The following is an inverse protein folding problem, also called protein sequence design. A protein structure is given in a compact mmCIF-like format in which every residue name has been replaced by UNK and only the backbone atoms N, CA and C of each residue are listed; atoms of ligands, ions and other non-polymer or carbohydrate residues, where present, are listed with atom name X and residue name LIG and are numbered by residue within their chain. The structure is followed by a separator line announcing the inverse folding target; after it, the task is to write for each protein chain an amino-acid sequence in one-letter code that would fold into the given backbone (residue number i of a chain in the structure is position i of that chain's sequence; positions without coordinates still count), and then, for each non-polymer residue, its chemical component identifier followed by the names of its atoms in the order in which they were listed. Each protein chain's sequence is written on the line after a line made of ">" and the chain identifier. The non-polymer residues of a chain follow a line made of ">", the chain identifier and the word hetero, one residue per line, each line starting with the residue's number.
data_IF_567026596753
#
_entry.id   IF_567026596753
#
_cell.length_a   1.000
_cell.length_b   1.000
_cell.length_c   1.000
_cell.angle_alpha   90.00
_cell.angle_beta   90.00
_cell.angle_gamma   90.00
#
_symmetry.space_group_name_H-M   'P 1'
#
loop_
_entity.id
_entity.type
_entity.pdbx_description
1 polymer ?
#
# COMPACT_ATOMS: atom_id res chain seq x y z
N UNK A 1 -5.25 16.75 4.19
CA UNK A 1 -4.45 15.87 5.31
C UNK A 1 -4.86 16.19 6.54
N UNK A 2 -5.03 17.53 6.44
CA UNK A 2 -5.13 18.70 8.09
C UNK A 2 -6.46 18.27 8.55
N UNK A 3 -7.13 18.31 7.86
CA UNK A 3 -8.84 18.15 8.01
C UNK A 3 -9.81 16.98 8.44
N UNK A 4 -9.21 15.72 7.85
CA UNK A 4 -9.75 14.17 7.88
C UNK A 4 -8.09 13.78 8.51
N UNK A 5 -6.95 13.74 8.23
CA UNK A 5 -6.16 11.97 8.60
C UNK A 5 -5.50 12.81 9.77
N UNK A 6 -4.98 14.39 9.53
CA UNK A 6 -4.52 14.46 11.33
C UNK A 6 -5.28 14.12 12.13
N UNK A 7 -6.45 14.59 12.50
CA UNK A 7 -7.39 14.61 13.33
C UNK A 7 -7.87 12.89 13.86
N UNK A 8 -7.93 12.12 13.08
CA UNK A 8 -8.48 10.84 13.41
C UNK A 8 -6.65 10.25 13.73
N UNK A 9 -5.37 10.19 13.12
CA UNK A 9 -4.36 9.75 13.48
C UNK A 9 -3.93 10.27 14.33
N UNK A 10 -4.42 11.47 15.51
CA UNK A 10 -4.09 11.95 16.64
C UNK A 10 -4.76 11.42 17.70
N UNK A 11 -6.16 11.04 17.09
CA UNK A 11 -7.11 10.36 18.17
C UNK A 11 -6.99 9.15 18.35
N UNK A 12 -6.26 8.06 17.38
CA UNK A 12 -5.81 6.96 17.56
C UNK A 12 -4.27 6.92 18.30
N UNK A 13 -3.59 7.56 18.20
CA UNK A 13 -2.25 7.90 19.00
C UNK A 13 -2.51 8.34 20.56
N UNK A 14 -3.78 8.80 20.54
CA UNK A 14 -3.80 9.55 22.61
C UNK A 14 -4.57 8.19 22.79
N UNK A 15 -5.81 7.22 22.22
CA UNK A 15 -6.15 5.88 22.70
C UNK A 15 -5.20 5.06 23.25
N UNK A 16 -4.14 4.91 22.29
CA UNK A 16 -3.10 4.27 22.36
C UNK A 16 -2.29 4.23 23.67
N UNK A 17 -1.78 5.66 23.62
CA UNK A 17 -0.94 6.01 24.50
C UNK A 17 -1.89 6.31 26.29
N UNK A 18 -2.95 6.55 26.44
CA UNK A 18 -3.81 6.45 27.65
C UNK A 18 -3.93 5.15 28.11
N UNK A 19 -4.06 4.24 27.09
CA UNK A 19 -3.54 2.54 27.60
C UNK A 19 -4.69 1.87 27.24
N UNK A 20 -5.72 2.53 26.57
CA UNK A 20 -7.59 2.13 25.77
C UNK A 20 -7.32 1.00 24.55
N UNK A 21 -6.35 1.28 24.31
CA UNK A 21 -5.57 0.38 23.46
C UNK A 21 -6.00 0.78 21.57
N UNK A 22 -6.16 -0.15 21.25
CA UNK A 22 -6.82 0.46 19.90
C UNK A 22 -8.30 0.78 19.74
N UNK A 23 -8.49 1.67 19.19
CA UNK A 23 -9.95 2.15 19.34
C UNK A 23 -10.62 1.15 17.78
N UNK A 24 -11.97 0.45 18.08
CA UNK A 24 -12.69 -0.08 17.84
C UNK A 24 -14.14 0.94 16.83
N UNK A 25 -14.02 2.12 17.72
CA UNK A 25 -15.06 3.19 16.96
C UNK A 25 -14.75 4.44 17.21
N UNK A 26 -14.73 5.08 16.29
CA UNK A 26 -14.17 6.14 15.90
C UNK A 26 -15.59 7.53 16.42
N UNK A 27 -15.14 8.15 17.12
CA UNK A 27 -16.74 9.09 17.96
C UNK A 27 -16.49 10.42 17.49
N UNK A 28 -15.17 10.81 16.37
CA UNK A 28 -15.25 12.41 15.85
C UNK A 28 -16.01 12.27 14.82
N UNK A 29 -16.47 11.15 13.80
CA UNK A 29 -17.13 11.67 13.03
C UNK A 29 -18.52 10.92 12.72
N UNK A 30 -19.66 11.54 12.15
CA UNK A 30 -20.92 11.14 11.87
C UNK A 30 -21.56 10.45 12.58
N UNK A 31 -21.52 10.81 14.70
CA UNK A 31 -22.28 10.57 15.65
C UNK A 31 -21.33 8.96 16.27
N UNK A 32 -20.36 8.32 15.26
CA UNK A 32 -19.97 7.54 15.63
C UNK A 32 -19.46 6.83 14.19
N UNK A 33 -18.34 5.86 14.26
CA UNK A 33 -18.66 4.86 12.96
C UNK A 33 -17.19 3.95 13.49
N UNK A 34 -17.48 2.75 13.23
CA UNK A 34 -16.43 1.64 13.07
C UNK A 34 -15.23 1.85 12.40
N UNK A 35 -14.10 2.09 13.19
CA UNK A 35 -12.87 2.63 12.97
C UNK A 35 -12.17 1.62 11.99
N UNK A 36 -12.37 -0.34 12.45
CA UNK A 36 -11.42 -1.02 11.61
C UNK A 36 -11.43 -1.17 10.57
N UNK A 37 -13.50 -1.29 10.36
CA UNK A 37 -13.92 -1.45 8.86
C UNK A 37 -13.61 -0.58 7.87
N UNK A 38 -13.45 0.69 8.41
CA UNK A 38 -13.50 1.85 7.55
C UNK A 38 -12.08 1.98 6.48
N UNK A 39 -12.31 1.79 5.32
CA UNK A 39 -10.65 1.82 4.06
C UNK A 39 -10.34 3.14 3.96
N UNK A 40 -10.81 4.05 4.92
CA UNK A 40 -9.99 5.16 4.72
C UNK A 40 -9.09 5.68 6.46
N UNK A 41 -9.17 4.09 6.99
CA UNK A 41 -8.50 4.76 8.59
C UNK A 41 -7.76 4.42 8.47
N UNK A 42 -6.58 4.45 7.82
CA UNK A 42 -4.98 3.75 7.54
C UNK A 42 -4.41 3.24 8.72
N UNK A 43 -5.17 3.00 9.70
CA UNK A 43 -4.43 2.16 10.70
C UNK A 43 -3.99 0.95 10.63
N UNK A 44 -4.54 -0.42 9.73
CA UNK A 44 -4.27 -1.07 9.24
C UNK A 44 -3.14 -1.39 8.31
N UNK A 45 -2.83 -0.05 8.01
CA UNK A 45 -1.16 -0.01 6.92
C UNK A 45 -0.13 -0.25 7.83
N UNK A 46 0.67 -1.08 7.47
CA UNK A 46 1.42 -1.40 8.30
C UNK A 46 2.61 -0.32 8.66
N UNK A 47 2.59 0.25 7.50
CA UNK A 47 3.96 1.62 7.59
C UNK A 47 3.43 2.91 8.80
N UNK A 48 2.29 2.93 8.72
CA UNK A 48 1.15 4.08 10.02
C UNK A 48 1.97 3.66 10.95
N UNK A 49 2.07 2.80 11.90
CA UNK A 49 3.34 2.78 12.93
C UNK A 49 4.18 4.05 13.78
N UNK A 50 4.49 4.45 12.31
CA UNK A 50 5.16 6.04 12.42
C UNK A 50 4.60 6.84 13.14
N UNK A 51 3.08 7.01 12.68
CA UNK A 51 2.48 8.03 13.44
C UNK A 51 2.68 7.61 15.19
N UNK A 52 2.70 6.50 15.50
CA UNK A 52 2.71 6.25 16.98
C UNK A 52 4.23 7.15 17.86
N UNK A 53 4.81 6.49 16.87
CA UNK A 53 6.41 7.44 17.16
C UNK A 53 6.53 8.47 17.58
N UNK A 54 6.46 9.36 16.10
CA UNK A 54 6.36 11.00 15.74
C UNK A 54 5.56 11.49 16.37
N UNK A 55 5.79 13.03 16.43
CA UNK A 55 4.65 14.04 15.83
C UNK A 55 3.56 13.80 14.90
N UNK A 56 2.30 13.94 14.78
CA UNK A 56 1.65 13.33 13.48
C UNK A 56 2.13 14.39 12.33
N UNK A 57 2.55 15.54 12.29
CA UNK A 57 2.75 16.77 11.13
C UNK A 57 4.51 15.55 10.88
N UNK A 58 5.19 15.48 11.86
CA UNK A 58 6.63 14.97 11.03
C UNK A 58 5.97 13.81 10.69
N UNK A 59 5.48 12.69 11.43
CA UNK A 59 4.61 11.90 10.87
C UNK A 59 4.16 11.80 9.33
N UNK A 60 3.55 12.68 9.09
CA UNK A 60 3.02 12.77 7.65
C UNK A 60 4.10 12.93 6.54
N UNK A 61 4.66 13.71 6.85
CA UNK A 61 6.12 14.28 5.97
C UNK A 61 6.88 13.22 5.61
N UNK A 62 7.26 12.54 7.10
CA UNK A 62 8.00 11.32 6.99
C UNK A 62 7.57 10.28 5.90
N UNK A 63 6.17 9.83 6.11
CA UNK A 63 5.47 9.24 5.53
C UNK A 63 5.36 9.28 4.22
N UNK A 64 5.29 10.57 3.58
CA UNK A 64 5.24 10.79 2.21
C UNK A 64 6.81 10.62 1.68
N UNK A 65 7.93 10.99 2.59
CA UNK A 65 9.00 10.60 1.55
C UNK A 65 9.90 9.45 1.34
N UNK A 66 8.82 8.49 2.80
CA UNK A 66 9.16 7.43 2.51
C UNK A 66 8.86 6.38 1.51
N UNK A 67 7.57 6.70 0.94
CA UNK A 67 6.67 6.14 0.23
C UNK A 67 7.12 6.72 -0.91
N UNK A 68 7.72 7.90 -1.29
CA UNK A 68 8.24 8.41 -3.00
C UNK A 68 9.62 8.04 -2.81
N UNK A 69 10.82 7.30 -2.36
CA UNK A 69 11.62 6.25 -1.51
C UNK A 69 10.90 5.23 -2.72
N UNK A 70 10.01 4.45 -1.53
CA UNK A 70 9.40 3.18 -1.67
C UNK A 70 9.21 3.28 -3.46
N UNK A 71 8.64 4.13 -3.99
CA UNK A 71 8.20 4.41 -5.66
C UNK A 71 8.94 4.08 -6.21
N UNK A 72 10.34 5.09 -6.46
CA UNK A 72 11.22 4.99 -6.93
C UNK A 72 11.86 3.92 -7.07
N UNK A 73 12.36 3.21 -5.62
CA UNK A 73 12.69 1.70 -5.69
C UNK A 73 12.28 0.82 -6.61
N UNK A 74 10.62 0.85 -6.32
CA UNK A 74 9.50 -0.24 -7.09
C UNK A 74 9.56 0.03 -8.63
N UNK A 75 9.43 1.05 -9.29
CA UNK A 75 9.24 1.11 -10.57
C UNK A 75 11.29 1.28 -10.79
N UNK A 76 12.16 1.08 -10.50
CA UNK A 76 13.68 0.87 -11.06
C UNK A 76 13.46 -0.71 -11.14
N UNK A 77 13.37 -1.26 -10.07
CA UNK A 77 13.02 -2.90 -9.88
C UNK A 77 11.98 -3.32 -11.05
N UNK A 78 11.15 -3.01 -10.97
CA UNK A 78 10.37 -3.47 -11.95
C UNK A 78 10.85 -3.14 -13.59
N UNK A 79 11.36 -2.12 -13.92
CA UNK A 79 12.47 -1.65 -14.92
C UNK A 79 13.70 -2.87 -15.76
N UNK A 80 13.88 -2.81 -14.15
CA UNK A 80 15.48 -3.95 -14.22
C UNK A 80 14.97 -5.39 -14.48
N UNK A 81 13.78 -5.81 -13.99
CA UNK A 81 13.19 -6.87 -14.08
C UNK A 81 12.76 -7.22 -15.43
N UNK A 82 12.92 -6.40 -16.65
CA UNK A 82 12.47 -5.85 -17.84
C UNK A 82 13.67 -5.65 -19.14
N UNK A 83 14.70 -5.81 -18.40
CA UNK A 83 16.06 -5.51 -19.27
C UNK A 83 16.70 -4.49 -19.69
N UNK A 84 15.47 -3.37 -19.27
CA UNK A 84 15.79 -1.41 -19.03
C UNK A 84 17.15 -1.33 -18.69
N UNK A 85 18.04 -0.94 -19.89
CA UNK A 85 18.90 0.06 -18.94
C UNK A 85 19.48 0.48 -17.68
N UNK A 86 19.94 0.69 -17.00
CA UNK A 86 20.45 1.25 -15.88
C UNK A 86 19.99 2.80 -15.45
N UNK A 87 20.59 3.60 -16.45
CA UNK A 87 20.30 4.88 -16.86
C UNK A 87 18.91 4.98 -17.27
N UNK A 88 17.95 4.63 -18.50
CA UNK A 88 16.60 4.93 -18.89
C UNK A 88 15.73 4.29 -17.25
N UNK A 89 15.89 3.21 -16.77
CA UNK A 89 15.56 2.90 -15.17
C UNK A 89 15.30 3.90 -14.33
N UNK A 90 16.82 4.35 -13.56
CA UNK A 90 16.69 5.73 -12.84
C UNK A 90 16.42 7.04 -13.39
N UNK A 91 16.21 7.53 -14.56
CA UNK A 91 15.20 8.63 -14.97
C UNK A 91 13.84 8.22 -14.55
N UNK A 92 13.36 7.20 -15.59
CA UNK A 92 11.76 6.54 -15.20
C UNK A 92 11.20 6.55 -13.82
N UNK A 93 12.16 5.97 -13.29
CA UNK A 93 12.09 5.60 -11.35
C UNK A 93 11.71 7.02 -10.95
N UNK A 94 12.42 8.19 -11.09
CA UNK A 94 12.76 9.74 -10.84
C UNK A 94 11.42 10.30 -11.35
N UNK A 95 11.20 10.25 -12.35
CA UNK A 95 10.08 10.67 -13.15
C UNK A 95 8.24 10.05 -12.56
N UNK A 96 8.77 8.36 -12.50
CA UNK A 96 7.20 8.33 -11.85
C UNK A 96 7.28 8.55 -10.02
N UNK A 97 8.31 8.67 -9.17
CA UNK A 97 8.43 8.79 -8.05
C UNK A 97 7.78 10.33 -7.70
N UNK A 98 8.08 11.07 -9.15
CA UNK A 98 7.92 12.66 -8.61
C UNK A 98 6.46 12.77 -9.89
N UNK A 99 5.77 12.11 -10.06
CA UNK A 99 4.70 12.47 -11.17
C UNK A 99 4.16 13.36 -10.55
N UNK A 100 3.44 14.27 -11.19
CA UNK A 100 2.45 15.53 -10.83
C UNK A 100 0.94 14.79 -10.48
N UNK A 101 1.00 13.48 -11.09
CA UNK A 101 -0.13 12.53 -10.27
C UNK A 101 0.18 12.55 -8.74
N UNK A 102 0.97 11.58 -8.09
CA UNK A 102 1.86 12.05 -6.95
C UNK A 102 1.16 13.71 -6.12
N UNK A 103 1.96 14.66 -6.87
CA UNK A 103 1.82 15.42 -6.67
C UNK A 103 0.22 16.18 -5.92
N UNK A 104 -0.48 15.79 -6.76
CA UNK A 104 -2.24 16.09 -6.35
C UNK A 104 -2.69 15.41 -5.84
N UNK A 105 -2.18 14.18 -5.30
CA UNK A 105 -2.71 13.65 -4.10
C UNK A 105 -1.89 13.79 -2.97
N UNK A 106 -0.85 14.37 -2.25
CA UNK A 106 -0.31 15.29 -1.41
C UNK A 106 -1.35 16.77 -1.29
N UNK A 107 -1.49 17.45 -2.45
CA UNK A 107 -2.30 18.54 -2.51
C UNK A 107 -3.75 18.43 -1.71
N UNK A 108 -4.31 17.22 -2.39
CA UNK A 108 -5.32 16.62 -2.16
C UNK A 108 -5.98 15.72 -0.64
N UNK A 109 -4.58 15.99 -0.58
CA UNK A 109 -4.37 15.33 0.92
C UNK A 109 -4.93 13.65 1.46
N UNK A 110 -4.72 12.99 0.43
CA UNK A 110 -5.25 11.39 0.32
C UNK A 110 -4.03 10.60 0.87
N UNK A 111 -3.66 10.46 1.83
CA UNK A 111 -2.70 9.83 2.27
C UNK A 111 -2.50 8.55 1.40
N UNK A 112 -3.77 7.51 2.06
CA UNK A 112 -3.52 6.32 1.34
C UNK A 112 -3.45 6.50 0.05
N UNK A 113 -4.02 7.41 -1.36
CA UNK A 113 -3.47 7.29 -2.67
C UNK A 113 -2.08 7.49 -2.68
N UNK A 114 -1.19 8.20 -2.00
CA UNK A 114 0.04 8.51 -1.72
C UNK A 114 0.81 6.56 -1.39
N UNK A 115 0.13 6.39 -0.53
CA UNK A 115 0.66 4.52 0.04
C UNK A 115 0.34 3.39 -0.89
N UNK A 116 -0.67 3.90 -1.59
CA UNK A 116 -1.11 2.41 -2.67
C UNK A 116 0.28 2.73 -3.98
N UNK A 117 0.02 3.79 -4.71
CA UNK A 117 0.91 4.39 -5.56
C UNK A 117 1.99 4.04 -5.65
N UNK A 118 2.89 4.18 -4.42
CA UNK A 118 3.84 3.68 -4.00
C UNK A 118 4.55 2.06 -4.26
N UNK A 119 3.60 1.37 -4.03
CA UNK A 119 3.30 -0.03 -4.18
C UNK A 119 2.48 -0.75 -5.59
N UNK A 120 2.66 -0.02 -6.34
CA UNK A 120 2.01 -0.42 -7.53
C UNK A 120 3.29 -0.76 -8.61
N UNK A 121 4.09 -0.59 -8.36
CA UNK A 121 5.48 -1.12 -9.78
C UNK A 121 5.83 -2.49 -8.50
N UNK A 122 5.91 -2.16 -7.45
CA UNK A 122 6.19 -3.52 -6.57
C UNK A 122 5.47 -4.98 -6.37
N UNK A 123 3.53 -4.60 -7.08
CA UNK A 123 3.01 -5.80 -7.14
C UNK A 123 3.15 -6.30 -8.97
N UNK A 124 3.75 -4.87 -9.54
CA UNK A 124 4.17 -5.90 -11.08
C UNK A 124 5.19 -6.46 -11.07
N UNK A 125 6.41 -6.04 -10.61
CA UNK A 125 7.18 -6.64 -10.29
C UNK A 125 7.28 -8.05 -9.21
N UNK A 126 6.13 -8.46 -8.15
CA UNK A 126 6.25 -9.18 -7.94
C UNK A 126 5.67 -10.69 -8.38
N UNK A 127 4.89 -10.04 -9.18
CA UNK A 127 4.04 -11.09 -10.41
C UNK A 127 4.72 -11.41 -11.82
N UNK A 128 5.46 -10.46 -12.09
CA UNK A 128 6.70 -11.01 -12.92
C UNK A 128 7.89 -12.23 -12.27
N UNK A 129 8.03 -11.75 -11.13
CA UNK A 129 9.21 -12.77 -10.41
C UNK A 129 8.20 -13.75 -10.23
N UNK A 130 7.17 -14.17 -9.65
CA UNK A 130 6.54 -15.32 -9.51
C UNK A 130 6.22 -15.86 -10.77
N UNK A 131 5.39 -15.47 -12.08
CA UNK A 131 6.16 -16.29 -13.48
C UNK A 131 6.72 -16.76 -13.43
N UNK A 132 8.43 -16.15 -13.25
CA UNK A 132 9.44 -16.61 -13.81
C UNK A 132 10.07 -17.90 -12.71
N UNK A 133 10.48 -17.30 -11.58
CA UNK A 133 11.35 -18.36 -10.35
C UNK A 133 10.37 -19.29 -10.07
N UNK A 134 8.82 -19.06 -9.88
CA UNK A 134 7.57 -20.13 -9.10
C UNK A 134 8.22 -20.75 -7.94
N UNK A 135 8.34 -19.95 -6.95
CA UNK A 135 9.16 -20.39 -5.45
C UNK A 135 7.78 -19.62 -4.40
N UNK A 136 8.12 -20.03 -3.34
CA UNK A 136 7.47 -19.45 -2.02
C UNK A 136 7.38 -18.45 -1.42
N UNK A 137 9.22 -17.66 -1.99
CA UNK A 137 9.38 -16.19 -1.72
C UNK A 137 8.31 -15.39 -2.96
N UNK A 138 8.47 -15.73 -3.81
CA UNK A 138 7.53 -14.68 -4.91
C UNK A 138 6.40 -14.85 -4.22
N UNK A 139 5.40 -16.10 -4.20
CA UNK A 139 4.53 -15.86 -3.36
C UNK A 139 4.13 -15.15 -2.10
N UNK A 140 4.85 -14.90 -1.35
CA UNK A 140 4.72 -13.94 -0.11
C UNK A 140 5.06 -12.73 -0.25
N UNK A 141 6.33 -12.32 -1.43
CA UNK A 141 6.29 -11.14 -1.71
C UNK A 141 5.35 -10.17 -2.82
N UNK A 142 4.65 -11.29 -3.48
CA UNK A 142 3.25 -10.40 -3.57
C UNK A 142 2.18 -10.74 -3.01
N UNK A 143 1.81 -11.40 -2.34
CA UNK A 143 0.84 -11.10 -1.32
C UNK A 143 0.91 -10.41 -0.44
N UNK A 144 2.25 -10.02 0.11
CA UNK A 144 2.68 -8.87 0.88
C UNK A 144 2.56 -7.67 0.01
N UNK A 145 2.55 -7.07 -1.12
CA UNK A 145 3.07 -6.19 -1.55
C UNK A 145 1.03 -5.80 -1.90
N UNK A 146 0.36 -7.12 -2.61
CA UNK A 146 -1.45 -6.51 -2.50
C UNK A 146 -1.52 -6.21 -1.40
N UNK A 147 -1.51 -6.36 0.34
CA UNK A 147 -2.14 -6.61 1.60
C UNK A 147 -1.47 -4.97 1.62
N UNK A 148 -0.40 -4.68 1.38
CA UNK A 148 0.02 -3.21 1.68
C UNK A 148 -1.18 -2.42 0.53
N UNK A 149 -1.14 -2.63 -0.68
CA UNK A 149 -2.05 -1.74 -1.72
C UNK A 149 -3.57 -1.86 -0.96
N UNK A 150 -3.73 -3.01 -0.51
CA UNK A 150 -5.43 -3.39 0.07
C UNK A 150 -5.40 -2.49 1.27
N UNK A 151 -4.69 -2.80 2.72
CA UNK A 151 -4.61 -1.85 3.67
C UNK A 151 -4.53 -0.45 3.70
N UNK A 152 -3.97 0.23 1.98
CA UNK A 152 -3.67 1.97 2.13
C UNK A 152 -5.32 2.34 1.35
N UNK A 153 -5.51 1.87 0.44
CA UNK A 153 -7.12 2.24 -0.37
C UNK A 153 -7.39 0.87 -1.48
N UNK A 154 -8.81 0.78 -0.85
CA UNK A 154 -9.61 0.02 -1.58
C UNK A 154 -9.50 0.21 -2.93
N UNK A 155 -10.16 1.37 -3.72
CA UNK A 155 -9.95 1.19 -5.06
C UNK A 155 -8.97 0.69 -5.90
N UNK A 156 -7.75 1.36 -5.74
CA UNK A 156 -6.39 0.99 -6.03
C UNK A 156 -6.45 -0.39 -5.83
N UNK A 157 -6.32 -0.92 -4.99
CA UNK A 157 -6.21 -2.52 -4.63
C UNK A 157 -7.23 -3.20 -5.98
N UNK A 158 -8.59 -2.39 -6.18
CA UNK A 158 -9.43 -3.46 -6.84
C UNK A 158 -9.12 -3.07 -8.54
N UNK A 159 -8.84 -1.92 -8.98
CA UNK A 159 -8.42 -1.81 -10.11
C UNK A 159 -6.54 -2.88 -10.43
N UNK A 160 -5.85 -2.70 -9.10
CA UNK A 160 -4.67 -3.08 -9.41
C UNK A 160 -4.97 -5.25 -9.62
N UNK A 161 -5.80 -5.99 -8.75
CA UNK A 161 -5.87 -6.94 -8.82
C UNK A 161 -6.53 -7.22 -10.28
N UNK A 162 -7.49 -6.51 -11.05
CA UNK A 162 -7.89 -6.46 -12.82
C UNK A 162 -6.59 -6.42 -13.43
N UNK A 163 -6.02 -5.09 -13.22
CA UNK A 163 -4.51 -4.82 -14.17
C UNK A 163 -3.72 -5.92 -13.61
N UNK A 164 -3.88 -6.62 -12.73
CA UNK A 164 -1.94 -7.55 -12.43
C UNK A 164 -2.75 -9.09 -13.37
N UNK A 165 -4.03 -9.32 -12.59
CA UNK A 165 -4.30 -10.82 -13.32
C UNK A 165 -4.23 -10.58 -15.24
N UNK A 166 -4.29 -9.41 -15.33
CA UNK A 166 -3.98 -9.38 -17.25
C UNK A 166 -2.61 -9.31 -17.73
N UNK A 167 -1.89 -9.03 -16.82
CA UNK A 167 -0.60 -9.08 -16.60
C UNK A 167 0.19 -10.52 -16.69
N UNK A 168 -0.82 -11.28 -15.38
CA UNK A 168 -0.54 -12.36 -15.51
C UNK A 168 -0.61 -13.21 -16.49
N UNK A 169 -2.20 -12.83 -17.48
CA UNK A 169 -2.16 -13.57 -18.70
C UNK A 169 -1.81 -13.78 -19.58
N UNK A 170 -0.71 -12.71 -19.63
CA UNK A 170 0.52 -12.09 -21.07
C UNK A 170 1.51 -13.70 -20.54
N UNK A 171 1.74 -14.22 -19.52
CA UNK A 171 3.28 -15.34 -19.23
C UNK A 171 1.85 -16.62 -19.19
N UNK A 172 2.89 -17.84 -19.65
CA UNK A 172 2.61 -18.80 -19.88
C UNK A 172 1.78 -19.47 -18.30
N UNK A 173 0.56 -20.00 -18.51
CA UNK A 173 -0.05 -20.37 -17.66
C UNK A 173 -0.15 -21.54 -15.90
N UNK A 174 1.62 -21.38 -16.71
CA UNK A 174 1.82 -22.67 -15.24
C UNK A 174 2.35 -22.28 -13.85
N UNK A 175 1.73 -21.02 -13.76
CA UNK A 175 2.06 -20.13 -12.52
C UNK A 175 0.72 -19.88 -11.60
N UNK A 176 -0.58 -20.44 -12.17
CA UNK A 176 -1.51 -20.06 -11.73
C UNK A 176 -2.13 -20.31 -10.54
N UNK A 177 -1.65 -21.45 -9.97
CA UNK A 177 -1.97 -22.12 -8.45
C UNK A 177 -1.30 -21.14 -7.60
N UNK A 178 -0.09 -20.58 -8.00
CA UNK A 178 0.48 -19.85 -7.05
C UNK A 178 0.59 -18.31 -7.11
N UNK A 179 -0.19 -17.96 -8.08
CA UNK A 179 -1.43 -16.62 -8.38
C UNK A 179 -2.21 -16.52 -7.22
N UNK A 180 -3.10 -17.36 -7.63
CA UNK A 180 -4.13 -17.81 -6.87
C UNK A 180 -3.94 -18.32 -5.36
N UNK A 181 -2.70 -18.68 -4.61
CA UNK A 181 -2.33 -18.80 -3.56
C UNK A 181 -2.12 -17.43 -3.05
N UNK A 182 -1.32 -16.44 -3.70
CA UNK A 182 -0.96 -15.88 -3.24
C UNK A 182 -2.03 -14.45 -2.97
N UNK A 183 -3.42 -14.60 -3.71
CA UNK A 183 -4.50 -14.11 -3.21
C UNK A 183 -4.98 -14.42 -2.16
N UNK A 184 -5.46 -15.86 -1.69
CA UNK A 184 -5.59 -16.43 -0.61
C UNK A 184 -5.06 -16.42 0.61
N UNK A 185 -3.59 -16.41 0.13
CA UNK A 185 -2.74 -15.38 1.55
C UNK A 185 -2.75 -14.13 2.22
N UNK A 186 -3.57 -13.49 0.93
CA UNK A 186 -3.74 -11.86 0.85
C UNK A 186 -5.17 -11.39 2.05
N UNK A 187 -6.25 -12.36 1.21
CA UNK A 187 -7.13 -12.84 2.34
C UNK A 187 -7.24 -13.04 3.60
N UNK A 188 -6.71 -14.23 4.13
CA UNK A 188 -6.42 -14.76 5.56
C UNK A 188 -5.64 -13.34 6.19
N UNK A 189 -4.34 -12.76 5.60
CA UNK A 189 -4.37 -11.20 6.60
C UNK A 189 -4.94 -10.13 6.51
N UNK A 190 -5.95 -10.17 5.62
CA UNK A 190 -6.99 -8.86 5.94
C UNK A 190 -8.29 -9.67 6.54
N UNK A 191 -8.49 -10.63 6.98
CA UNK A 191 -9.74 -11.34 7.65
C UNK A 191 -9.87 -10.05 9.13
N UNK A 192 -8.60 -9.74 9.69
CA UNK A 192 -9.51 -8.86 11.09
C UNK A 192 -9.65 -7.52 10.37
N UNK A 193 -10.22 -7.25 9.42
CA UNK A 193 -10.69 -6.14 8.90
C UNK A 193 -11.89 -6.32 8.43
N UNK A 194 -11.88 -7.75 7.67
CA UNK A 194 -13.49 -8.12 7.15
C UNK A 194 -14.40 -8.57 8.35
N UNK A 195 -14.00 -8.72 9.27
CA UNK A 195 -14.62 -9.91 10.82
C UNK A 195 -14.14 -8.87 11.79
N UNK A 196 -15.63 -7.48 11.67
CA UNK A 196 -15.37 -7.09 13.06
C UNK A 196 -15.66 -7.70 14.76
#
# INVERSE_FOLDING_TARGET
>A
LTEFFWPLLYYIKQQILLGNGIPLWNTMFFSGTPLLPDPQNLFIYPLNIIFLILPIDAGILTSILLHLIIAFFGMYQLLRANDTSKKVGIIIAILYSLSPKLFSYIEAGHLGLIQSWAFIPWVYWATINLCRKKNLKSILLLSLFLYLVYSSHILIFAILVVTNFLLFLTFKKNAIVMFLISHIILLLFSLPILIP
#
